data_IF_833800508087
#
_entry.id   IF_833800508087
#
_cell.length_a   1.000
_cell.length_b   1.000
_cell.length_c   1.000
_cell.angle_alpha   90.00
_cell.angle_beta   90.00
_cell.angle_gamma   90.00
#
_symmetry.space_group_name_H-M   'P 1'
#
loop_
_entity.id
_entity.type
_entity.pdbx_description
1 polymer ?
#
# COMPACT_ATOMS: atom_id res chain seq x y z
N UNK A 1 31.87 1.30 10.99
CA UNK A 1 30.92 1.35 9.35
C UNK A 1 30.38 -0.11 9.06
N UNK A 2 31.14 -0.81 8.41
CA UNK A 2 30.02 -1.94 7.97
C UNK A 2 30.00 -2.91 8.69
N UNK A 3 30.58 -3.54 9.51
CA UNK A 3 30.88 -4.98 10.12
C UNK A 3 29.52 -4.66 11.49
N UNK A 4 29.29 -3.65 11.71
CA UNK A 4 28.38 -3.31 12.52
C UNK A 4 27.29 -3.32 11.97
N UNK A 5 26.68 -3.40 10.94
CA UNK A 5 25.80 -3.15 9.89
C UNK A 5 25.08 -4.58 9.54
N UNK A 6 26.20 -5.36 9.42
CA UNK A 6 26.16 -7.09 8.78
C UNK A 6 25.82 -7.64 10.31
N UNK A 7 26.12 -7.44 11.24
CA UNK A 7 26.07 -7.98 12.64
C UNK A 7 24.77 -7.73 12.98
N UNK A 8 24.28 -6.10 12.82
CA UNK A 8 22.65 -6.04 12.65
C UNK A 8 21.47 -6.47 12.03
N UNK A 9 22.16 -7.43 10.68
CA UNK A 9 21.21 -7.74 9.58
C UNK A 9 21.25 -9.14 9.98
N UNK A 10 22.03 -9.89 10.58
CA UNK A 10 21.82 -11.07 11.00
C UNK A 10 21.06 -11.32 11.97
N UNK A 11 21.24 -10.14 12.99
CA UNK A 11 20.30 -10.02 14.36
C UNK A 11 18.36 -10.24 13.68
N UNK A 12 18.78 -9.05 12.60
CA UNK A 12 17.26 -9.09 12.49
C UNK A 12 16.49 -10.11 11.43
N UNK A 13 17.48 -10.73 10.84
CA UNK A 13 16.70 -12.01 10.06
C UNK A 13 16.68 -13.30 10.57
N UNK A 14 17.06 -13.00 11.79
CA UNK A 14 16.37 -14.10 13.31
C UNK A 14 15.15 -13.99 13.56
N UNK A 15 14.80 -12.74 13.52
CA UNK A 15 13.16 -12.26 13.93
C UNK A 15 12.07 -11.95 12.62
N UNK A 16 12.86 -12.25 11.11
CA UNK A 16 11.97 -12.48 9.91
C UNK A 16 10.67 -13.48 10.01
N UNK A 17 11.03 -14.71 10.51
CA UNK A 17 10.01 -15.59 10.77
C UNK A 17 9.36 -15.62 12.46
N UNK A 18 9.16 -14.09 13.00
CA UNK A 18 8.42 -14.28 14.44
C UNK A 18 6.79 -14.10 14.09
N UNK A 19 6.76 -15.32 15.21
CA UNK A 19 4.94 -15.11 14.82
C UNK A 19 3.55 -13.60 15.01
N UNK A 20 4.18 -12.86 15.65
CA UNK A 20 3.91 -10.78 15.57
C UNK A 20 3.82 -10.96 14.50
N UNK A 21 2.85 -10.59 13.88
CA UNK A 21 3.32 -9.59 12.29
C UNK A 21 4.19 -8.28 12.07
N UNK A 22 3.70 -7.34 13.33
CA UNK A 22 4.07 -6.31 13.89
C UNK A 22 5.44 -5.98 13.34
N UNK A 23 6.16 -7.54 14.05
CA UNK A 23 7.61 -7.59 14.29
C UNK A 23 8.42 -8.11 13.05
N UNK A 24 7.70 -8.97 12.00
CA UNK A 24 7.85 -8.76 11.02
C UNK A 24 7.97 -7.49 9.83
N UNK A 25 7.19 -7.08 9.93
CA UNK A 25 7.15 -5.36 9.51
C UNK A 25 8.38 -4.54 9.76
N UNK A 26 8.40 -4.44 11.03
CA UNK A 26 9.80 -3.43 11.67
C UNK A 26 11.09 -4.20 11.39
N UNK A 27 11.48 -5.27 10.70
CA UNK A 27 12.32 -6.30 10.11
C UNK A 27 12.48 -5.64 9.13
N UNK A 28 11.47 -6.14 8.15
CA UNK A 28 11.28 -5.75 6.82
C UNK A 28 12.04 -4.03 6.63
N UNK A 29 10.84 -3.28 7.49
CA UNK A 29 11.53 -1.67 7.69
C UNK A 29 13.29 -1.52 7.91
N UNK A 30 13.57 -2.15 8.77
CA UNK A 30 15.18 -2.03 9.41
C UNK A 30 15.84 -2.40 8.41
N UNK A 31 15.90 -3.81 7.34
CA UNK A 31 16.34 -4.48 6.30
C UNK A 31 16.28 -3.46 5.23
N UNK A 32 15.29 -2.83 4.46
CA UNK A 32 15.42 -1.95 3.79
C UNK A 32 16.56 -0.18 4.36
N UNK A 33 16.24 0.09 5.61
CA UNK A 33 17.11 1.28 5.78
C UNK A 33 18.38 0.98 5.56
N UNK A 34 18.64 0.01 6.44
CA UNK A 34 20.26 -0.85 6.33
C UNK A 34 20.95 -0.94 5.10
N UNK A 35 20.07 -2.05 4.50
CA UNK A 35 20.69 -2.38 3.52
C UNK A 35 20.30 -1.86 1.90
N UNK A 36 19.11 -0.80 2.02
CA UNK A 36 19.08 -0.53 0.59
C UNK A 36 18.31 -1.17 -0.46
N UNK A 37 18.83 -1.01 -1.32
CA UNK A 37 18.80 -1.71 -2.71
C UNK A 37 19.51 -3.49 -2.35
N UNK A 38 20.04 -3.65 -1.86
CA UNK A 38 20.46 -5.14 -1.15
C UNK A 38 19.50 -5.73 -0.33
N UNK A 39 18.47 -5.11 0.08
CA UNK A 39 17.30 -5.69 0.86
C UNK A 39 16.60 -5.81 -0.01
N UNK A 40 15.99 -6.36 -1.26
CA UNK A 40 15.34 -6.60 -1.66
C UNK A 40 15.27 -7.77 -1.81
N UNK A 41 16.58 -8.76 -2.43
CA UNK A 41 15.84 -10.67 -1.64
C UNK A 41 15.46 -10.53 -0.53
N UNK A 42 15.80 -10.57 0.01
CA UNK A 42 15.20 -10.20 2.04
C UNK A 42 13.61 -10.15 1.91
N UNK A 43 13.49 -8.86 1.45
CA UNK A 43 11.84 -8.47 0.77
C UNK A 43 10.98 -9.02 0.51
N UNK A 44 11.82 -9.45 -0.87
CA UNK A 44 10.89 -10.20 -1.93
C UNK A 44 10.30 -11.71 -1.18
N UNK A 45 11.16 -12.15 -0.28
CA UNK A 45 10.32 -13.47 0.70
C UNK A 45 9.27 -13.18 1.64
N UNK A 46 8.54 -11.74 2.03
CA UNK A 46 7.35 -11.11 2.42
C UNK A 46 6.52 -11.15 1.41
N UNK A 47 6.68 -11.06 0.37
CA UNK A 47 5.80 -11.00 -0.50
C UNK A 47 4.53 -11.94 -0.35
N UNK A 48 4.81 -13.09 0.20
CA UNK A 48 3.19 -13.87 0.44
C UNK A 48 3.64 -14.32 2.06
N UNK A 49 3.59 -13.15 2.76
CA UNK A 49 3.77 -13.16 4.17
C UNK A 49 2.42 -13.62 4.63
N UNK A 50 2.33 -14.39 5.85
CA UNK A 50 0.41 -14.78 5.98
C UNK A 50 -0.26 -13.41 6.43
N UNK A 51 0.35 -12.58 6.87
CA UNK A 51 -0.43 -11.36 7.28
C UNK A 51 -0.33 -9.86 6.26
N UNK A 52 -1.50 -9.43 6.00
CA UNK A 52 -1.66 -8.57 4.63
C UNK A 52 -0.61 -7.39 4.68
N UNK A 53 -0.55 -7.05 6.63
CA UNK A 53 -0.04 -5.81 7.09
C UNK A 53 1.25 -5.97 6.41
N UNK A 54 1.90 -6.79 6.49
CA UNK A 54 3.58 -7.06 6.41
C UNK A 54 3.65 -7.21 4.41
N UNK A 55 2.60 -7.91 4.25
CA UNK A 55 3.13 -7.49 2.57
C UNK A 55 2.31 -6.18 1.71
N UNK A 56 1.30 -5.30 2.64
CA UNK A 56 1.21 -4.16 2.91
C UNK A 56 2.48 -3.38 2.25
N UNK A 57 3.30 -3.63 3.55
CA UNK A 57 4.58 -2.66 4.08
C UNK A 57 5.44 -3.29 2.66
N UNK A 58 6.22 -4.10 2.70
CA UNK A 58 6.87 -4.98 1.66
C UNK A 58 6.43 -4.60 0.50
N UNK A 59 5.15 -3.83 -0.44
CA UNK A 59 5.07 -3.60 -1.35
C UNK A 59 5.68 -2.08 -1.29
N UNK A 60 5.38 -1.52 -0.47
CA UNK A 60 5.83 -0.29 0.09
C UNK A 60 7.42 -0.24 -0.02
N UNK A 61 7.76 -1.02 0.56
CA UNK A 61 9.57 -0.92 0.33
C UNK A 61 10.09 -1.31 -0.69
N UNK A 62 9.41 -2.59 -1.18
CA UNK A 62 9.93 -2.36 -2.87
C UNK A 62 9.17 -1.94 -3.76
N UNK A 63 8.43 -0.70 -3.88
CA UNK A 63 8.48 0.16 -4.75
C UNK A 63 9.27 1.56 -5.05
N UNK A 64 8.99 2.00 -3.19
CA UNK A 64 10.19 2.89 -3.27
C UNK A 64 12.13 2.30 -3.79
N UNK A 65 12.08 1.46 -3.41
CA UNK A 65 13.68 0.98 -4.12
C UNK A 65 13.28 0.86 -5.63
N UNK A 66 12.21 0.83 -6.46
CA UNK A 66 11.89 0.63 -7.85
C UNK A 66 12.15 -0.89 -8.28
N UNK A 67 12.20 -1.47 -7.63
CA UNK A 67 12.49 -3.16 -7.45
C UNK A 67 11.66 -3.76 -8.73
N UNK A 68 12.78 -3.83 -9.65
CA UNK A 68 12.12 -4.25 -11.26
C UNK A 68 12.13 -6.05 -11.36
N UNK A 69 12.57 -6.74 -10.03
CA UNK A 69 12.63 -8.08 -10.11
C UNK A 69 11.05 -8.60 -10.26
N UNK A 70 11.03 -9.45 -11.41
CA UNK A 70 9.69 -10.17 -11.86
C UNK A 70 8.42 -10.97 -11.37
N UNK A 71 9.06 -11.31 -10.03
CA UNK A 71 8.38 -11.95 -8.60
C UNK A 71 7.39 -10.94 -8.12
N UNK A 72 7.72 -9.41 -7.99
CA UNK A 72 7.31 -8.47 -7.66
C UNK A 72 6.63 -7.61 -8.36
N UNK A 73 6.67 -7.53 -9.29
CA UNK A 73 6.09 -7.17 -10.71
C UNK A 73 4.83 -8.10 -11.24
N UNK A 74 5.31 -9.26 -11.14
CA UNK A 74 3.97 -10.20 -11.58
C UNK A 74 2.59 -10.15 -10.31
N UNK A 75 3.73 -10.02 -8.70
CA UNK A 75 2.53 -9.57 -7.83
C UNK A 75 1.69 -8.38 -7.41
N UNK A 76 2.45 -7.20 -8.50
CA UNK A 76 1.83 -6.35 -8.59
C UNK A 76 0.44 -6.38 -9.91
N UNK A 77 0.70 -6.74 -11.11
CA UNK A 77 -0.11 -6.88 -11.83
C UNK A 77 -1.39 -8.36 -11.76
N UNK A 78 -1.28 -9.71 -11.03
CA UNK A 78 -1.88 -10.36 -10.42
C UNK A 78 -2.64 -9.58 -9.49
N UNK A 79 -2.40 -8.92 -8.77
CA UNK A 79 -3.50 -8.57 -7.59
C UNK A 79 -4.49 -6.82 -8.01
N UNK A 80 -4.57 -6.38 -8.93
CA UNK A 80 -4.99 -5.51 -9.72
C UNK A 80 -5.51 -6.69 -11.10
N UNK A 81 -5.71 -7.01 -11.54
CA UNK A 81 -6.03 -7.36 -12.96
C UNK A 81 -7.31 -7.71 -12.70
N UNK A 82 -8.33 -7.68 -13.99
CA UNK A 82 -9.66 -8.32 -13.51
C UNK A 82 -9.99 -9.88 -13.36
N UNK A 83 -10.61 -9.83 -12.70
CA UNK A 83 -11.35 -11.36 -12.18
C UNK A 83 -12.74 -11.29 -12.95
N UNK A 84 -12.66 -12.51 -13.04
CA UNK A 84 -14.44 -13.40 -13.57
C UNK A 84 -15.11 -13.41 -11.89
N UNK A 85 -16.22 -13.02 -12.31
CA UNK A 85 -17.39 -13.25 -11.31
C UNK A 85 -16.74 -13.75 -10.28
N UNK A 86 -16.38 -14.96 -10.45
CA UNK A 86 -17.00 -16.41 -9.50
C UNK A 86 -15.26 -16.99 -9.10
N UNK A 87 -14.51 -16.14 -9.57
CA UNK A 87 -12.92 -16.30 -9.27
C UNK A 87 -12.75 -15.18 -8.18
N UNK A 88 -11.68 -15.87 -7.15
CA UNK A 88 -11.71 -14.47 -5.82
C UNK A 88 -10.79 -13.68 -5.95
N UNK A 89 -11.08 -12.70 -5.45
CA UNK A 89 -10.85 -11.69 -5.28
C UNK A 89 -9.42 -10.96 -4.20
N UNK A 90 -8.59 -10.22 -4.64
CA UNK A 90 -7.45 -9.81 -3.63
C UNK A 90 -8.33 -9.08 -3.29
N UNK A 91 -8.02 -9.01 -1.60
CA UNK A 91 -8.27 -7.78 -0.75
C UNK A 91 -8.21 -6.15 -1.40
N UNK A 92 -9.15 -5.19 -1.26
CA UNK A 92 -9.13 -3.73 -1.45
C UNK A 92 -7.80 -3.49 -0.87
N UNK A 93 -7.41 -3.29 0.00
CA UNK A 93 -6.26 -2.97 0.46
C UNK A 93 -5.38 -3.04 -0.37
N UNK A 94 -5.24 -3.99 -0.46
CA UNK A 94 -3.96 -4.91 -1.73
C UNK A 94 -3.37 -4.60 -3.01
N UNK A 95 -5.12 -4.60 -3.57
CA UNK A 95 -4.90 -3.69 -4.83
C UNK A 95 -4.83 -2.05 -5.08
N UNK A 96 -5.69 -1.76 -3.85
CA UNK A 96 -4.98 0.12 -4.33
C UNK A 96 -3.37 -0.34 -3.50
N UNK A 97 -2.92 -1.15 -3.10
CA UNK A 97 -1.48 -0.96 -2.58
C UNK A 97 -0.80 -0.98 -3.78
N UNK A 98 -0.66 -1.96 -4.72
CA UNK A 98 -0.68 -2.49 -6.05
C UNK A 98 -0.29 -1.18 -6.68
N UNK A 99 -1.32 -1.00 -6.78
CA UNK A 99 -2.02 0.85 -8.05
C UNK A 99 -1.46 1.69 -7.52
N UNK A 100 -1.25 2.32 -6.24
CA UNK A 100 0.06 2.96 -5.96
C UNK A 100 1.03 2.74 -5.96
N UNK A 101 1.89 1.39 -5.52
CA UNK A 101 3.51 1.09 -5.93
C UNK A 101 3.56 1.66 -7.55
N UNK A 102 2.33 0.79 -8.48
CA UNK A 102 2.91 1.47 -9.95
C UNK A 102 2.64 2.80 -10.11
N UNK A 103 2.04 3.50 -9.69
CA UNK A 103 2.42 5.30 -9.83
C UNK A 103 3.53 5.53 -9.24
N UNK A 104 4.48 4.97 -8.77
CA UNK A 104 5.58 5.35 -8.21
C UNK A 104 7.09 4.79 -9.00
N UNK A 105 6.46 4.28 -10.51
CA UNK A 105 7.32 3.77 -11.38
C UNK A 105 8.12 4.99 -12.32
N UNK A 106 7.84 6.28 -11.72
CA UNK A 106 8.24 7.33 -12.57
C UNK A 106 9.78 7.50 -13.40
N UNK A 107 9.99 7.55 -14.35
CA UNK A 107 11.14 7.34 -14.62
C UNK A 107 12.04 6.01 -14.51
N UNK A 108 11.29 4.98 -14.10
CA UNK A 108 11.84 3.28 -13.81
C UNK A 108 11.77 2.77 -15.38
N UNK A 109 12.74 1.88 -15.69
CA UNK A 109 12.68 1.36 -17.04
C UNK A 109 11.77 -0.06 -16.70
N UNK A 110 10.62 -0.14 -16.96
CA UNK A 110 9.67 -1.63 -17.39
C UNK A 110 10.28 -2.53 -17.70
N UNK A 111 10.21 -3.89 -17.15
CA UNK A 111 10.66 -4.77 -18.42
C UNK A 111 9.42 -5.48 -18.81
N UNK A 112 8.59 -5.05 -18.46
CA UNK A 112 7.12 -5.93 -19.76
C UNK A 112 6.29 -4.39 -19.55
N UNK A 113 6.36 -3.39 -19.86
CA UNK A 113 5.31 -1.80 -19.74
C UNK A 113 3.90 -2.16 -20.43
N UNK A 114 3.98 -2.77 -21.55
CA UNK A 114 3.03 -3.59 -22.52
C UNK A 114 1.63 -3.92 -21.84
N UNK A 115 2.08 -5.55 -20.64
CA UNK A 115 1.07 -5.67 -20.22
C UNK A 115 0.84 -5.14 -18.91
N UNK A 116 1.86 -4.20 -18.29
CA UNK A 116 1.16 -3.62 -17.13
C UNK A 116 -0.07 -2.42 -18.05
N UNK A 117 0.37 -1.50 -18.40
CA UNK A 117 -0.65 -0.66 -19.33
C UNK A 117 -1.50 -1.53 -19.68
N UNK A 118 -1.39 -2.73 -20.40
CA UNK A 118 -2.94 -3.07 -20.38
C UNK A 118 -4.07 -3.72 -19.42
N UNK A 119 -3.31 -3.82 -18.23
CA UNK A 119 -3.89 -4.33 -17.22
C UNK A 119 -4.70 -3.09 -16.65
N UNK A 120 -3.73 -2.17 -16.53
CA UNK A 120 -4.40 -0.37 -16.47
C UNK A 120 -5.74 -0.08 -17.00
N UNK A 121 -5.34 0.07 -18.39
CA UNK A 121 -6.60 -0.06 -19.69
C UNK A 121 -7.98 -0.71 -18.86
N UNK A 122 -7.54 -2.09 -18.66
CA UNK A 122 -8.71 -3.01 -18.94
C UNK A 122 -9.44 -2.33 -17.51
N UNK A 123 -8.40 -2.29 -16.54
CA UNK A 123 -9.29 -1.33 -15.27
C UNK A 123 -10.08 -0.28 -15.11
N UNK A 124 -9.35 1.08 -15.69
CA UNK A 124 -10.43 2.08 -16.27
C UNK A 124 -11.39 1.91 -17.16
N UNK A 125 -11.54 1.03 -17.95
CA UNK A 125 -12.16 0.66 -19.36
C UNK A 125 -12.52 -0.62 -18.98
N UNK A 126 -13.02 -1.51 -18.49
CA UNK A 126 -13.37 -2.74 -18.63
C UNK A 126 -13.56 -2.84 -19.96
N UNK A 127 -13.79 -4.47 -20.82
CA UNK A 127 -14.14 -4.07 -21.92
C UNK A 127 -15.42 -4.74 -22.10
N UNK A 128 -16.62 -4.19 -22.84
CA UNK A 128 -18.23 -4.15 -22.61
C UNK A 128 -18.69 -5.34 -22.78
N UNK A 129 -18.14 -6.17 -23.93
CA UNK A 129 -18.97 -7.52 -24.39
C UNK A 129 -18.45 -8.23 -22.85
N UNK A 130 -17.21 -8.17 -21.99
CA UNK A 130 -16.81 -9.10 -21.09
C UNK A 130 -17.61 -8.88 -19.59
N UNK A 131 -17.62 -6.97 -19.77
CA UNK A 131 -18.59 -6.78 -18.57
C UNK A 131 -20.25 -6.92 -18.66
N UNK A 132 -21.06 -7.30 -19.84
CA UNK A 132 -22.44 -7.38 -19.84
C UNK A 132 -22.42 -9.03 -20.00
N UNK A 133 -21.63 -9.77 -20.02
CA UNK A 133 -21.80 -11.12 -20.01
C UNK A 133 -22.49 -11.63 -18.90
N UNK A 134 -23.70 -12.53 -18.81
CA UNK A 134 -24.18 -12.60 -17.91
C UNK A 134 -23.82 -13.95 -16.86
N UNK A 135 -24.07 -14.09 -15.63
CA UNK A 135 -23.65 -15.11 -14.46
C UNK A 135 -21.85 -15.24 -14.71
N UNK A 136 -22.02 -16.63 -14.71
CA UNK A 136 -20.19 -16.78 -14.41
C UNK A 136 -18.76 -16.36 -15.28
N UNK A 137 -19.45 -15.69 -16.61
CA UNK A 137 -18.92 -15.40 -17.81
C UNK A 137 -18.02 -14.35 -17.78
N UNK A 138 -18.98 -12.92 -16.65
CA UNK A 138 -18.96 -11.88 -16.51
C UNK A 138 -17.47 -11.56 -15.96
N UNK A 139 -16.64 -9.94 -16.25
CA UNK A 139 -15.69 -9.80 -15.50
C UNK A 139 -16.10 -8.39 -14.74
N UNK A 140 -15.53 -8.67 -13.37
CA UNK A 140 -15.83 -8.05 -12.35
C UNK A 140 -15.35 -6.34 -12.60
N UNK A 141 -15.87 -5.46 -12.61
CA UNK A 141 -15.78 -3.76 -12.85
C UNK A 141 -14.98 -3.42 -11.30
N UNK A 142 -13.73 -2.95 -11.48
CA UNK A 142 -13.12 -2.32 -10.17
C UNK A 142 -14.04 -1.03 -9.60
N UNK A 143 -14.06 -1.09 -8.30
CA UNK A 143 -14.66 0.32 -7.95
C UNK A 143 -13.69 1.88 -8.48
N UNK A 144 -14.81 3.01 -8.17
CA UNK A 144 -14.24 3.53 -8.81
C UNK A 144 -12.94 4.23 -8.17
N UNK A 145 -12.61 4.06 -6.93
CA UNK A 145 -10.78 4.37 -6.35
C UNK A 145 -9.95 4.05 -7.12
N UNK A 146 -10.15 2.02 -7.50
CA UNK A 146 -9.00 1.57 -7.88
C UNK A 146 -8.89 2.23 -9.58
N UNK A 147 -9.95 2.62 -10.06
CA UNK A 147 -9.74 2.85 -11.19
C UNK A 147 -9.11 4.72 -11.22
N UNK A 148 -8.95 5.39 -10.75
CA UNK A 148 -8.23 6.91 -10.56
C UNK A 148 -7.33 6.17 -9.98
N UNK A 149 -6.72 5.35 -9.22
CA UNK A 149 -5.27 4.93 -9.01
C UNK A 149 -4.64 4.47 -10.22
N UNK A 150 -5.60 3.38 -11.00
CA UNK A 150 -4.89 2.87 -11.99
C UNK A 150 -4.73 4.08 -13.30
N UNK A 151 -5.58 5.25 -13.03
CA UNK A 151 -5.27 6.21 -14.33
C UNK A 151 -4.27 7.35 -13.74
N UNK A 152 -4.02 7.23 -12.65
CA UNK A 152 -2.79 7.71 -11.94
C UNK A 152 -1.80 7.18 -12.51
N UNK A 153 -1.18 5.56 -12.12
CA UNK A 153 -0.51 4.71 -12.61
C UNK A 153 -0.43 4.88 -14.30
N UNK A 154 -1.29 5.22 -15.05
CA UNK A 154 -1.25 5.35 -16.68
C UNK A 154 -0.38 6.14 -16.89
N UNK A 155 -0.54 7.47 -16.20
CA UNK A 155 -0.31 8.62 -16.43
C UNK A 155 1.71 8.33 -16.42
N UNK A 156 1.51 7.62 -15.53
CA UNK A 156 2.86 7.41 -15.16
C UNK A 156 3.93 6.49 -16.40
N UNK A 157 3.58 5.02 -16.27
CA UNK A 157 3.78 3.68 -16.75
C UNK A 157 3.11 4.06 -18.24
N UNK A 158 2.54 4.38 -18.55
CA UNK A 158 1.66 4.15 -19.87
C UNK A 158 2.48 5.22 -20.74
N UNK A 159 1.76 5.01 -22.33
CA UNK A 159 2.27 5.04 -23.33
C UNK A 159 1.36 6.13 -24.41
N UNK A 160 2.13 6.92 -25.37
CA UNK A 160 0.50 7.07 -26.06
C UNK A 160 -0.38 6.34 -26.35
N UNK A 161 -0.73 5.12 -26.12
CA UNK A 161 -1.59 3.84 -26.60
C UNK A 161 -2.63 3.89 -25.29
N UNK A 162 -2.34 4.91 -24.03
CA UNK A 162 -3.38 4.43 -23.46
C UNK A 162 -4.38 6.04 -23.18
N UNK A 163 -3.87 7.47 -24.13
CA UNK A 163 -4.47 8.07 -23.98
C UNK A 163 -6.16 8.00 -24.74
N UNK A 164 -6.00 6.96 -25.95
CA UNK A 164 -7.66 7.00 -26.26
C UNK A 164 -8.14 6.20 -25.19
N UNK A 165 -8.31 5.41 -23.91
CA UNK A 165 -8.59 4.95 -22.71
C UNK A 165 -8.98 5.89 -22.12
N UNK A 166 -7.72 7.21 -21.75
CA UNK A 166 -7.64 7.90 -20.67
C UNK A 166 -8.87 8.95 -21.31
N UNK A 167 -8.77 9.48 -22.51
CA UNK A 167 -9.54 10.39 -23.00
C UNK A 167 -11.61 10.13 -22.63
N UNK A 168 -11.82 8.67 -23.03
CA UNK A 168 -12.91 8.32 -22.61
C UNK A 168 -13.45 8.23 -20.47
N UNK A 169 -12.42 9.12 -20.03
CA UNK A 169 -13.00 9.90 -18.55
C UNK A 169 -13.02 10.77 -18.67
N UNK A 170 -12.80 11.96 -19.52
CA UNK A 170 -12.70 12.71 -19.65
C UNK A 170 -14.40 13.27 -19.45
N UNK A 171 -15.18 12.65 -20.05
CA UNK A 171 -16.39 12.60 -19.45
C UNK A 171 -17.81 11.74 -18.83
N UNK A 172 -16.36 11.17 -17.67
CA UNK A 172 -16.95 10.71 -16.91
C UNK A 172 -17.82 11.43 -15.74
N UNK A 173 -18.97 10.98 -15.10
CA UNK A 173 -19.35 11.89 -13.75
C UNK A 173 -18.90 12.48 -12.72
N UNK A 174 -17.98 11.45 -12.89
CA UNK A 174 -16.99 11.53 -11.41
C UNK A 174 -16.24 12.38 -11.89
N UNK A 175 -15.95 14.08 -10.89
CA UNK A 175 -14.91 14.83 -11.05
C UNK A 175 -13.33 14.29 -11.08
N UNK A 176 -13.39 13.89 -10.04
CA UNK A 176 -11.64 13.00 -9.72
C UNK A 176 -11.76 11.85 -11.17
N UNK A 177 -12.38 11.31 -11.80
CA UNK A 177 -11.83 10.41 -12.76
C UNK A 177 -11.33 11.46 -13.67
N UNK A 178 -12.29 12.95 -14.15
CA UNK A 178 -11.69 13.62 -15.18
C UNK A 178 -10.88 14.13 -15.08
N UNK A 179 -10.43 15.36 -13.68
CA UNK A 179 -9.24 15.63 -13.81
C UNK A 179 -8.12 14.74 -13.87
N UNK A 180 -8.11 13.62 -12.99
CA UNK A 180 -6.81 12.47 -12.67
C UNK A 180 -6.83 12.16 -14.24
N UNK A 181 -7.66 11.83 -15.46
CA UNK A 181 -7.37 11.36 -16.99
C UNK A 181 -7.16 12.41 -17.29
N UNK A 182 -6.92 14.24 -17.09
CA UNK A 182 -6.77 14.79 -18.14
C UNK A 182 -5.31 15.18 -17.58
N UNK A 183 -4.45 15.02 -16.33
CA UNK A 183 -3.54 14.98 -15.56
C UNK A 183 -2.59 13.81 -15.77
N UNK A 184 -3.02 12.62 -16.74
CA UNK A 184 -2.32 11.62 -17.07
C UNK A 184 -1.77 11.73 -18.60
N UNK A 185 -3.29 12.01 -18.96
CA UNK A 185 -2.77 12.47 -20.87
C UNK A 185 -1.46 13.51 -20.39
N UNK A 186 -1.69 14.45 -20.38
CA UNK A 186 -0.55 15.91 -20.21
C UNK A 186 0.86 15.29 -19.72
N UNK A 187 0.74 14.32 -18.27
CA UNK A 187 1.93 13.90 -18.51
C UNK A 187 2.93 13.11 -19.48
N UNK A 188 1.86 11.79 -20.25
CA UNK A 188 1.94 11.01 -21.17
C UNK A 188 2.35 11.85 -22.55
N UNK A 189 1.94 13.18 -22.93
CA UNK A 189 2.22 14.02 -24.01
C UNK A 189 3.69 14.95 -23.59
N UNK A 190 3.51 15.44 -22.35
CA UNK A 190 4.74 15.64 -22.08
C UNK A 190 6.12 14.62 -22.10
N UNK A 191 5.82 13.74 -22.16
CA UNK A 191 7.02 12.60 -22.06
C UNK A 191 7.65 12.23 -23.61
N UNK A 192 6.18 12.28 -24.32
CA UNK A 192 5.78 11.75 -25.67
C UNK A 192 7.09 12.69 -26.57
N UNK A 193 6.55 14.32 -26.09
CA UNK A 193 7.47 15.19 -26.67
C UNK A 193 8.76 15.78 -26.21
N UNK A 194 9.21 14.64 -24.96
CA UNK A 194 10.65 14.39 -24.59
C UNK A 194 10.35 15.68 -23.96
N UNK A 195 10.02 16.48 -23.51
CA UNK A 195 9.77 17.51 -22.21
C UNK A 195 10.11 16.80 -20.48
N UNK A 196 9.84 15.45 -20.94
CA UNK A 196 10.28 14.59 -19.56
C UNK A 196 11.66 13.89 -19.75
N UNK A 197 13.05 14.29 -19.84
CA UNK A 197 13.96 13.50 -19.99
C UNK A 197 14.15 12.24 -18.16
N UNK A 198 14.34 10.97 -18.93
CA UNK A 198 14.55 10.26 -17.67
C UNK A 198 15.44 10.97 -16.82
N UNK A 199 15.23 10.96 -15.35
CA UNK A 199 15.91 11.29 -14.33
C UNK A 199 17.03 10.71 -14.40
N UNK A 200 18.30 11.20 -15.05
CA UNK A 200 19.71 10.76 -14.80
C UNK A 200 19.62 10.31 -12.43
N UNK A 201 20.41 9.20 -12.41
CA UNK A 201 20.07 8.93 -11.12
C UNK A 201 20.70 9.98 -10.84
N UNK A 202 20.11 10.98 -9.72
CA UNK A 202 20.65 12.01 -8.86
C UNK A 202 21.53 11.20 -7.94
N UNK A 203 22.77 11.18 -7.64
CA UNK A 203 23.70 11.05 -7.10
C UNK A 203 23.33 11.85 -5.97
N UNK A 204 23.33 10.54 -4.74
CA UNK A 204 22.70 11.29 -3.37
C UNK A 204 23.44 12.64 -2.87
N UNK A 205 22.72 13.77 -2.87
CA UNK A 205 23.32 14.76 -2.43
C UNK A 205 24.27 14.64 -1.14
N UNK A 206 25.47 15.19 -0.77
CA UNK A 206 26.31 14.90 0.19
C UNK A 206 25.90 15.48 1.11
N UNK A 207 24.80 14.87 2.18
CA UNK A 207 25.02 14.93 3.44
C UNK A 207 25.57 16.27 4.06
N UNK A 208 24.93 17.18 4.42
CA UNK A 208 25.39 17.96 5.12
C UNK A 208 25.44 17.96 6.70
N UNK A 209 26.30 17.61 7.22
CA UNK A 209 26.60 17.47 8.82
C UNK A 209 25.83 18.56 9.12
N UNK A 210 25.06 18.53 9.83
CA UNK A 210 23.84 19.72 10.71
C UNK A 210 25.53 19.95 11.47
N UNK A 211 26.07 20.65 11.78
CA UNK A 211 26.82 20.49 13.33
C UNK A 211 26.49 20.16 14.49
N UNK A 212 27.38 19.96 15.07
CA UNK A 212 26.87 18.96 16.59
C UNK A 212 26.86 20.39 17.88
N UNK A 213 25.53 20.00 18.48
CA UNK A 213 25.55 20.53 19.58
C UNK A 213 26.29 20.93 20.36
N UNK A 214 27.15 21.92 20.86
CA UNK A 214 27.56 22.12 22.05
C UNK A 214 27.45 21.82 23.45
N UNK A 215 28.40 21.40 23.56
CA UNK A 215 28.06 20.83 25.05
C UNK A 215 27.73 21.36 26.03
N UNK A 216 26.06 21.33 27.05
CA UNK A 216 25.83 21.97 27.97
C UNK A 216 26.47 21.99 29.18
N UNK A 217 26.84 22.77 29.55
CA UNK A 217 27.62 22.65 31.09
C UNK A 217 26.72 21.86 32.13
N UNK A 218 27.10 20.85 32.42
CA UNK A 218 26.41 20.16 33.80
C UNK A 218 26.02 21.30 34.82
N UNK A 219 24.67 21.06 35.30
CA UNK A 219 25.07 22.18 36.65
C UNK A 219 25.31 21.79 38.35
N UNK A 220 25.70 22.86 38.94
CA UNK A 220 26.36 22.12 39.94
C UNK A 220 25.69 20.94 41.34
N UNK A 221 26.63 19.95 41.77
CA UNK A 221 25.58 19.46 42.66
C UNK A 221 24.93 19.71 43.91
N UNK A 222 24.22 19.21 44.29
CA UNK A 222 23.39 20.01 45.55
C UNK A 222 23.39 19.19 46.77
N UNK A 223 23.67 19.45 47.24
CA UNK A 223 24.87 18.75 49.23
C UNK A 223 22.73 18.31 49.18
N UNK A 224 23.03 17.31 50.12
CA UNK A 224 22.23 16.39 50.49
C UNK A 224 21.17 16.73 52.26
N UNK A 225 20.32 17.36 51.35
CA UNK A 225 19.25 17.33 52.76
C UNK A 225 18.80 15.61 53.36
N UNK A 226 19.07 16.02 54.33
CA UNK A 226 18.91 14.33 55.62
C UNK A 226 17.05 14.64 55.59
N UNK A 227 16.56 13.73 54.69
CA UNK A 227 14.79 13.29 55.40
C UNK A 227 14.89 12.49 56.55
N UNK A 228 14.12 12.05 57.57
CA UNK A 228 13.74 11.08 57.88
C UNK A 228 13.05 9.91 57.75
N UNK A 229 13.55 8.76 58.38
CA UNK A 229 12.81 7.40 57.59
C UNK A 229 11.12 6.90 58.73
N UNK A 230 10.42 6.52 57.78
CA UNK A 230 8.77 5.63 57.87
C UNK A 230 7.99 6.48 57.27
N UNK A 231 7.00 4.83 57.24
CA UNK A 231 7.23 3.73 56.42
C UNK A 231 5.95 3.37 55.29
N UNK A 232 6.09 2.09 54.86
CA UNK A 232 5.43 1.67 53.47
C UNK A 232 3.77 1.60 53.53
N UNK A 233 3.62 2.09 52.28
CA UNK A 233 2.25 1.28 51.98
C UNK A 233 1.93 1.09 50.45
N UNK A 234 1.30 -0.10 50.12
CA UNK A 234 1.62 -0.99 48.99
C UNK A 234 0.12 -0.46 48.10
N UNK A 235 0.16 -0.18 47.03
CA UNK A 235 -0.66 0.29 46.29
C UNK A 235 -0.87 0.31 44.32
N UNK A 236 -1.84 0.01 43.66
CA UNK A 236 -1.31 -0.61 42.66
C UNK A 236 -1.11 0.32 41.54
N UNK A 237 0.03 0.90 40.61
CA UNK A 237 -0.09 1.59 39.60
C UNK A 237 -0.62 1.69 38.50
N UNK A 238 -1.94 2.45 39.08
CA UNK A 238 -2.75 2.55 37.13
C UNK A 238 -1.94 3.05 36.02
N UNK A 239 -1.40 2.44 34.97
CA UNK A 239 -0.63 2.73 33.87
C UNK A 239 -1.98 3.94 33.14
N UNK A 240 -2.09 5.28 33.30
CA UNK A 240 -2.29 6.35 32.51
C UNK A 240 -2.30 5.91 30.81
N UNK A 241 -3.00 5.45 30.13
CA UNK A 241 -3.22 5.08 28.91
C UNK A 241 -3.06 6.72 28.14
N UNK A 242 -1.89 7.38 27.55
CA UNK A 242 -2.60 8.79 26.64
C UNK A 242 -3.06 8.23 25.17
N UNK A 243 -4.13 9.48 25.10
CA UNK A 243 -5.07 9.66 24.34
C UNK A 243 -3.94 9.91 22.94
N UNK A 244 -3.99 9.11 21.88
CA UNK A 244 -3.32 9.15 20.70
C UNK A 244 -4.50 9.97 19.59
N UNK A 245 -4.69 11.03 19.34
CA UNK A 245 -5.56 11.63 18.79
C UNK A 245 -5.65 11.24 17.07
N UNK A 246 -6.47 11.08 17.17
CA UNK A 246 -7.21 10.76 15.55
C UNK A 246 -8.31 11.25 15.17
N UNK A 247 -8.50 12.60 14.92
CA UNK A 247 -9.30 13.11 14.13
C UNK A 247 -8.92 14.74 13.75
N UNK A 248 -8.81 14.97 12.27
CA UNK A 248 -10.02 15.71 11.56
C UNK A 248 -10.15 15.82 10.54
N UNK A 249 -10.42 15.16 9.28
CA UNK A 249 -10.82 15.41 8.13
C UNK A 249 -11.62 14.41 7.15
N UNK A 250 -12.59 13.89 7.93
CA UNK A 250 -13.62 12.75 6.80
C UNK A 250 -14.90 13.65 7.28
N UNK A 251 -15.46 14.38 5.94
CA UNK A 251 -16.70 14.48 5.70
C UNK A 251 -17.64 13.48 5.76
N UNK A 252 -18.70 13.27 6.63
CA UNK A 252 -19.37 12.53 6.53
C UNK A 252 -20.85 12.52 5.34
N UNK A 253 -21.22 11.44 4.51
CA UNK A 253 -22.16 11.38 4.28
C UNK A 253 -23.61 11.80 4.54
N UNK A 254 -24.64 12.47 4.73
CA UNK A 254 -25.76 12.84 5.16
C UNK A 254 -26.95 11.04 4.84
N UNK A 255 -26.95 10.45 6.03
CA UNK A 255 -28.13 9.13 5.83
C UNK A 255 -29.28 9.38 5.51
N UNK A 256 -30.10 8.98 4.48
CA UNK A 256 -31.35 9.71 4.61
C UNK A 256 -32.28 8.76 5.13
N UNK A 257 -33.44 9.77 5.84
CA UNK A 257 -34.88 9.48 6.20
C UNK A 257 -35.32 8.29 5.80
N UNK A 258 -35.54 7.28 6.89
CA UNK A 258 -36.08 6.50 7.76
C UNK A 258 -37.56 6.75 7.48
N UNK A 259 -38.58 5.82 6.58
CA UNK A 259 -39.89 5.88 6.92
C UNK A 259 -40.37 5.00 5.47
N UNK A 260 -40.30 3.65 6.55
CA UNK A 260 -42.30 2.51 5.98
C UNK A 260 -41.54 1.50 4.84
N UNK A 261 -41.17 0.49 5.48
CA UNK A 261 -42.68 -0.88 5.17
C UNK A 261 -42.01 -1.80 6.32
N UNK A 262 -42.96 -2.34 7.35
CA UNK A 262 -43.94 -3.16 7.26
C UNK A 262 -43.82 -4.31 7.05
N UNK A 263 -43.61 -5.61 8.17
CA UNK A 263 -43.96 -7.11 8.18
C UNK A 263 -43.73 -7.95 6.78
N UNK A 264 -42.53 -8.57 6.88
CA UNK A 264 -43.47 -10.63 6.77
C UNK A 264 -42.13 -11.17 7.58
N UNK A 265 -43.00 -11.87 9.22
CA UNK A 265 -42.13 -13.37 9.44
C UNK A 265 -41.96 -14.49 8.53
N UNK A 266 -40.73 -14.86 8.12
CA UNK A 266 -40.62 -16.10 7.75
C UNK A 266 -40.00 -17.05 8.43
N UNK A 267 -39.78 -18.29 9.31
CA UNK A 267 -39.49 -19.09 9.71
C UNK A 267 -38.27 -19.80 9.15
N UNK A 268 -37.23 -19.56 9.48
CA UNK A 268 -36.18 -20.80 8.42
C UNK A 268 -36.23 -22.25 9.30
N UNK A 269 -36.72 -23.24 9.00
CA UNK A 269 -37.08 -24.38 9.15
C UNK A 269 -35.30 -25.08 8.81
N UNK A 270 -34.84 -25.35 9.93
CA UNK A 270 -33.75 -26.52 9.82
C UNK A 270 -34.30 -28.03 9.02
N UNK A 271 -33.86 -28.49 8.06
CA UNK A 271 -33.86 -29.69 7.41
C UNK A 271 -32.76 -30.58 7.97
N UNK A 272 -32.95 -31.81 7.82
CA UNK A 272 -32.22 -32.64 8.45
C UNK A 272 -30.62 -33.23 7.38
N UNK A 273 -29.77 -33.28 8.03
CA UNK A 273 -28.28 -34.02 7.49
C UNK A 273 -28.55 -35.15 6.64
N UNK A 274 -28.08 -35.18 5.44
CA UNK A 274 -27.95 -36.73 5.01
C UNK A 274 -27.05 -37.58 5.96
N UNK A 275 -26.88 -38.70 5.18
CA UNK A 275 -26.28 -40.01 6.06
C UNK A 275 -24.85 -39.76 5.18
N UNK A 276 -23.93 -40.30 6.33
CA UNK A 276 -22.76 -40.37 5.52
C UNK A 276 -22.31 -42.19 5.50
N UNK A 277 -21.73 -42.08 4.15
CA UNK A 277 -21.67 -43.67 3.26
C UNK A 277 -20.55 -44.02 4.12
N UNK A 278 -20.46 -45.41 4.19
CA UNK A 278 -19.91 -46.57 4.75
C UNK A 278 -18.35 -46.83 4.38
#
# INVERSE_FOLDING_TARGET
>A
GDMQALDAVQVIMEYMPHPHPRVREECAVALAKLLKAEAQPHLLKLLDDKDDIVVRRVIHLLSRLHSTEPQFLEKLVSSVSLRRKNEPEPHDWLQVACLRALAEYEHVVFPDPKRVEQTLCDIVRPPRLRSLLPGRFGVRAKAEDKRVFAAIALGVVGSAAAIPVLNSLLSADSEDLRKVAGDAIRRIEARAAGQMSPAEPSAPEPVTQEPEPEPQAAPPPQSPQAKPMAPAEVGPRQVAVSDFDLSSSLVRPKAPDDQAARTVSGAYRIGPRPPEKV
#
